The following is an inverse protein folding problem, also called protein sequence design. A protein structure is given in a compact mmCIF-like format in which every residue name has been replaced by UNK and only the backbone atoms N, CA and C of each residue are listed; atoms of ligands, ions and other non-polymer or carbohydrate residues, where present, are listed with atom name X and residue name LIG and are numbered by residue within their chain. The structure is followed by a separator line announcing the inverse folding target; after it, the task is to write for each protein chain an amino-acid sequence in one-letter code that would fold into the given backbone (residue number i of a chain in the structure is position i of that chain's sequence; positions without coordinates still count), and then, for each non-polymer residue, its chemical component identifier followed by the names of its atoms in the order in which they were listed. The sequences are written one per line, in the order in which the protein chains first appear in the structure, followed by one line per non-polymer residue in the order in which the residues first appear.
data_IF_730859118591
#
_entry.id   IF_730859118591
#
_cell.length_a   1.000
_cell.length_b   1.000
_cell.length_c   1.000
_cell.angle_alpha   90.00
_cell.angle_beta   90.00
_cell.angle_gamma   90.00
#
_symmetry.space_group_name_H-M   'P 1'
#
loop_
_entity.id
_entity.type
_entity.pdbx_description
1 polymer ?
#
# COMPACT_ATOMS: atom_id res chain seq x y z
N UNK A 1 13.11 15.00 46.92
CA UNK A 1 12.12 15.61 47.00
C UNK A 1 11.31 15.78 45.61
N UNK A 2 10.52 14.79 45.95
CA UNK A 2 9.66 14.53 45.03
C UNK A 2 8.24 15.35 44.60
N UNK A 3 8.39 15.48 42.84
CA UNK A 3 6.95 15.71 42.68
C UNK A 3 6.93 15.51 40.91
N UNK A 4 6.40 14.47 40.98
CA UNK A 4 5.27 13.74 39.78
C UNK A 4 4.20 14.67 39.37
N UNK A 5 4.47 15.09 37.82
CA UNK A 5 3.11 15.82 37.11
C UNK A 5 2.44 14.48 36.46
N UNK A 6 1.25 13.96 37.19
CA UNK A 6 0.63 13.37 36.98
C UNK A 6 -0.95 14.27 36.42
N UNK A 7 -0.75 14.10 35.03
CA UNK A 7 -1.95 14.11 33.92
C UNK A 7 -2.57 13.57 33.37
N UNK A 8 -3.59 13.09 34.31
CA UNK A 8 -4.83 12.31 33.73
C UNK A 8 -5.60 12.87 33.20
N UNK A 9 -5.84 13.15 31.72
CA UNK A 9 -7.03 13.92 30.74
C UNK A 9 -7.82 12.48 30.56
N UNK A 10 -9.18 12.44 31.45
CA UNK A 10 -9.77 10.79 31.28
C UNK A 10 -10.23 11.06 29.44
N UNK A 11 -10.38 9.85 28.34
CA UNK A 11 -10.42 9.52 27.27
C UNK A 11 -12.13 9.77 27.32
N UNK A 12 -12.63 10.78 26.86
CA UNK A 12 -14.01 10.62 26.49
C UNK A 12 -14.37 9.34 26.14
N UNK A 13 -15.09 8.62 26.03
CA UNK A 13 -15.71 7.37 25.37
C UNK A 13 -16.72 7.93 24.87
N UNK A 14 -16.59 8.41 22.78
CA UNK A 14 -17.80 8.39 22.57
C UNK A 14 -18.64 7.50 22.10
N UNK A 15 -19.61 6.70 22.82
CA UNK A 15 -19.85 5.91 21.92
C UNK A 15 -21.25 6.30 21.40
N UNK A 16 -20.69 5.85 19.76
CA UNK A 16 -21.87 6.28 18.75
C UNK A 16 -22.79 4.99 18.91
N UNK A 17 -23.65 5.01 18.97
CA UNK A 17 -25.21 4.91 19.04
C UNK A 17 -25.37 4.61 17.90
N UNK A 18 -24.68 3.52 17.06
CA UNK A 18 -25.47 2.90 15.33
C UNK A 18 -26.81 2.52 16.15
N UNK A 19 -27.68 3.39 15.93
CA UNK A 19 -29.17 2.65 16.25
C UNK A 19 -29.41 1.85 14.98
N UNK A 20 -29.10 1.05 15.41
CA UNK A 20 -29.34 -0.75 14.60
C UNK A 20 -30.81 -0.97 15.44
N UNK A 21 -31.64 -1.11 14.95
CA UNK A 21 -32.88 -1.59 15.25
C UNK A 21 -32.63 -3.46 15.41
N UNK A 22 -32.80 -3.70 16.84
CA UNK A 22 -32.62 -4.80 16.53
C UNK A 22 -34.23 -6.28 15.63
N UNK A 23 -33.84 -6.33 14.70
CA UNK A 23 -34.60 -7.19 13.88
C UNK A 23 -34.13 -8.42 14.40
N UNK A 24 -34.87 -9.24 15.17
CA UNK A 24 -34.81 -10.73 15.78
C UNK A 24 -34.87 -11.41 14.67
N UNK A 25 -34.01 -12.44 14.78
CA UNK A 25 -33.88 -13.88 13.60
C UNK A 25 -35.51 -14.22 14.09
N UNK A 26 -36.32 -14.15 13.32
CA UNK A 26 -37.94 -15.23 13.02
C UNK A 26 -36.51 -16.18 12.44
N UNK A 27 -36.64 -17.19 13.08
CA UNK A 27 -35.84 -18.75 12.41
C UNK A 27 -37.25 -19.61 11.68
N UNK A 28 -37.89 -19.26 10.84
CA UNK A 28 -38.09 -19.92 9.80
C UNK A 28 -37.30 -20.96 9.23
N UNK A 29 -37.55 -21.89 9.48
CA UNK A 29 -36.86 -23.36 8.16
C UNK A 29 -37.30 -23.23 7.18
N UNK A 30 -36.97 -22.61 6.46
CA UNK A 30 -37.44 -23.19 4.53
C UNK A 30 -35.68 -23.53 3.92
N UNK A 31 -35.18 -24.26 3.24
CA UNK A 31 -34.05 -24.59 2.49
C UNK A 31 -33.33 -23.49 1.56
N UNK A 32 -32.11 -22.73 2.54
CA UNK A 32 -31.39 -21.26 1.84
C UNK A 32 -31.17 -21.69 0.44
N UNK A 33 -31.76 -21.69 -0.32
CA UNK A 33 -31.52 -21.61 -1.35
C UNK A 33 -30.65 -20.16 -1.21
N UNK A 34 -29.23 -20.22 -1.88
CA UNK A 34 -27.99 -19.36 -1.57
C UNK A 34 -28.36 -18.35 -2.32
N UNK A 35 -28.48 -16.99 -1.50
CA UNK A 35 -29.04 -15.77 -1.75
C UNK A 35 -28.70 -15.17 -3.34
N UNK A 36 -29.16 -14.79 -4.36
CA UNK A 36 -28.57 -14.51 -5.62
C UNK A 36 -27.28 -13.75 -5.63
N UNK A 37 -26.54 -14.57 -6.47
CA UNK A 37 -24.99 -13.30 -6.15
C UNK A 37 -24.78 -12.15 -6.79
N UNK A 38 -24.58 -11.20 -6.69
CA UNK A 38 -24.43 -9.85 -6.52
C UNK A 38 -24.41 -9.90 -8.73
N UNK A 39 -25.14 -8.62 -9.35
CA UNK A 39 -25.22 -8.44 -10.50
C UNK A 39 -23.75 -8.39 -10.82
N UNK A 40 -22.78 -7.53 -10.38
CA UNK A 40 -21.50 -7.69 -10.59
C UNK A 40 -20.81 -9.04 -10.70
N UNK A 41 -20.99 -9.95 -10.05
CA UNK A 41 -20.10 -11.30 -10.42
C UNK A 41 -20.37 -11.22 -12.04
N UNK A 42 -21.62 -11.15 -12.86
CA UNK A 42 -21.91 -11.40 -14.26
C UNK A 42 -20.90 -10.45 -14.89
N UNK A 43 -20.35 -9.46 -14.65
CA UNK A 43 -19.49 -8.55 -15.30
C UNK A 43 -18.31 -8.47 -14.91
N UNK A 44 -17.74 -8.93 -13.82
CA UNK A 44 -16.43 -9.31 -13.89
C UNK A 44 -15.67 -11.13 -13.65
N UNK A 45 -16.84 -11.77 -13.96
CA UNK A 45 -16.68 -12.93 -14.73
C UNK A 45 -16.54 -13.35 -16.03
N UNK A 46 -15.53 -13.68 -16.80
CA UNK A 46 -15.39 -13.56 -18.40
C UNK A 46 -16.00 -14.95 -18.67
N UNK A 47 -16.07 -15.63 -18.12
CA UNK A 47 -16.78 -16.91 -18.97
C UNK A 47 -18.05 -17.06 -18.71
N UNK A 48 -19.09 -17.68 -19.62
CA UNK A 48 -20.41 -18.26 -19.38
C UNK A 48 -20.42 -19.04 -18.43
N UNK A 49 -21.90 -19.65 -18.16
CA UNK A 49 -21.89 -21.15 -17.73
C UNK A 49 -22.21 -21.78 -19.24
N UNK A 50 -22.39 -21.35 -20.00
CA UNK A 50 -21.94 -22.20 -21.74
C UNK A 50 -20.61 -22.68 -21.86
N UNK A 51 -19.78 -21.67 -21.88
CA UNK A 51 -18.32 -21.59 -21.76
C UNK A 51 -17.55 -22.26 -20.40
N UNK A 52 -18.19 -22.39 -19.60
CA UNK A 52 -17.56 -22.89 -18.58
C UNK A 52 -17.90 -24.53 -18.41
N UNK A 53 -19.18 -24.90 -18.69
CA UNK A 53 -19.29 -26.68 -19.22
C UNK A 53 -18.60 -26.74 -20.75
N UNK A 54 -17.91 -26.16 -21.30
CA UNK A 54 -17.25 -26.44 -22.58
C UNK A 54 -16.41 -26.90 -21.95
N UNK A 55 -15.52 -25.50 -21.00
CA UNK A 55 -14.19 -25.81 -20.55
C UNK A 55 -14.20 -27.23 -19.57
N UNK A 56 -15.07 -27.36 -19.03
CA UNK A 56 -15.06 -28.28 -17.85
C UNK A 56 -15.41 -30.06 -18.67
N UNK A 57 -15.68 -30.23 -19.78
CA UNK A 57 -15.95 -31.10 -20.80
C UNK A 57 -14.76 -31.50 -21.19
N UNK A 58 -13.67 -30.35 -21.30
CA UNK A 58 -12.38 -30.37 -22.27
C UNK A 58 -11.50 -31.03 -20.84
N UNK A 59 -11.88 -30.63 -19.85
CA UNK A 59 -10.74 -30.91 -18.80
C UNK A 59 -11.13 -32.64 -18.35
N UNK A 60 -12.18 -33.27 -18.62
CA UNK A 60 -13.00 -34.26 -18.15
C UNK A 60 -13.83 -34.15 -16.68
N UNK A 61 -14.60 -33.06 -16.52
CA UNK A 61 -15.07 -32.86 -15.10
C UNK A 61 -16.55 -32.02 -15.62
N UNK A 62 -17.08 -32.74 -14.22
CA UNK A 62 -18.68 -32.83 -14.76
C UNK A 62 -19.29 -31.08 -14.27
N UNK A 63 -18.62 -30.83 -13.35
CA UNK A 63 -18.57 -29.70 -12.52
C UNK A 63 -18.03 -28.97 -11.98
N UNK A 64 -17.86 -27.72 -11.58
CA UNK A 64 -16.76 -27.15 -10.83
C UNK A 64 -16.55 -27.68 -9.68
N UNK A 65 -17.40 -27.79 -8.99
CA UNK A 65 -17.22 -28.45 -7.64
C UNK A 65 -16.29 -29.78 -7.43
N UNK A 66 -16.55 -30.96 -8.25
CA UNK A 66 -15.69 -31.97 -8.80
C UNK A 66 -14.72 -31.30 -9.27
N UNK A 67 -14.08 -30.41 -10.40
CA UNK A 67 -13.14 -29.88 -10.71
C UNK A 67 -11.65 -29.41 -8.88
N UNK A 68 -13.07 -28.46 -8.26
CA UNK A 68 -12.33 -28.28 -7.06
C UNK A 68 -11.99 -29.26 -6.00
N UNK A 69 -12.81 -30.55 -5.75
CA UNK A 69 -12.46 -31.58 -5.05
C UNK A 69 -10.74 -32.56 -6.22
N UNK A 70 -11.08 -32.47 -6.58
CA UNK A 70 -9.76 -33.13 -7.23
C UNK A 70 -8.46 -31.94 -6.99
N UNK A 71 -8.98 -30.88 -7.14
CA UNK A 71 -7.33 -29.48 -7.17
C UNK A 71 -7.08 -29.35 -5.86
N UNK A 72 -8.02 -28.79 -4.85
CA UNK A 72 -7.66 -28.51 -3.66
C UNK A 72 -7.58 -30.02 -2.47
N UNK A 73 -6.30 -30.23 -1.81
CA UNK A 73 -6.63 -30.95 -0.67
C UNK A 73 -7.65 -30.81 0.56
N UNK A 74 -8.84 -32.09 0.60
CA UNK A 74 -9.18 -31.81 1.45
C UNK A 74 -8.98 -31.30 2.80
N UNK A 75 -8.03 -31.49 3.46
CA UNK A 75 -7.32 -30.84 4.75
C UNK A 75 -7.24 -29.91 4.59
N UNK A 76 -7.05 -28.79 3.77
CA UNK A 76 -7.24 -27.10 4.03
C UNK A 76 -8.11 -26.80 3.20
N UNK A 77 -8.78 -27.44 2.85
CA UNK A 77 -10.77 -26.84 2.24
C UNK A 77 -11.32 -26.51 3.28
N UNK A 78 -11.48 -25.18 2.92
CA UNK A 78 -12.84 -24.15 3.95
C UNK A 78 -13.88 -25.18 3.37
N UNK A 79 -14.72 -25.65 4.47
CA UNK A 79 -15.94 -26.34 4.55
C UNK A 79 -17.67 -25.76 4.78
N UNK A 80 -16.98 -24.09 5.60
CA UNK A 80 -18.15 -23.69 5.02
C UNK A 80 -17.81 -22.06 4.32
N UNK A 81 -19.24 -21.62 4.19
CA UNK A 81 -18.80 -20.43 3.55
C UNK A 81 -18.40 -19.25 4.09
N UNK A 82 -17.92 -17.77 3.53
CA UNK A 82 -16.80 -17.15 3.56
C UNK A 82 -18.54 -16.30 4.72
N UNK A 83 -18.32 -15.71 6.50
CA UNK A 83 -18.51 -14.59 6.78
C UNK A 83 -18.42 -13.38 6.24
N UNK A 84 -19.08 -12.85 5.20
CA UNK A 84 -19.08 -11.59 4.26
C UNK A 84 -20.30 -11.12 4.58
N UNK A 85 -20.74 -9.75 4.53
CA UNK A 85 -22.22 -9.39 3.86
C UNK A 85 -22.45 -9.88 2.49
N UNK A 86 -23.87 -9.68 1.82
CA UNK A 86 -24.17 -10.15 0.69
C UNK A 86 -24.08 -9.28 -0.25
N UNK A 87 -23.34 -9.55 -1.49
CA UNK A 87 -22.39 -9.03 -2.14
C UNK A 87 -23.71 -7.76 -3.11
N UNK A 88 -23.03 -6.64 -2.99
CA UNK A 88 -24.13 -5.64 -3.76
C UNK A 88 -23.84 -5.03 -5.02
N UNK A 89 -24.69 -4.59 -5.82
CA UNK A 89 -24.61 -4.01 -6.99
C UNK A 89 -23.78 -2.62 -6.88
N UNK A 90 -23.75 -2.35 -7.87
CA UNK A 90 -22.21 -1.64 -8.01
C UNK A 90 -22.89 0.01 -7.76
N UNK A 91 -23.88 0.38 -7.82
CA UNK A 91 -24.26 1.93 -7.51
C UNK A 91 -24.47 1.67 -5.83
N UNK A 92 -25.45 0.60 -5.73
CA UNK A 92 -25.33 0.26 -4.02
C UNK A 92 -23.88 0.42 -2.97
N UNK A 93 -23.08 -0.12 -3.38
CA UNK A 93 -21.34 -0.34 -3.21
C UNK A 93 -21.11 1.04 -3.29
N UNK A 94 -20.81 1.93 -4.57
CA UNK A 94 -20.44 2.91 -4.48
C UNK A 94 -21.36 4.14 -3.84
N UNK A 95 -22.99 4.00 -3.42
CA UNK A 95 -23.12 5.19 -2.55
C UNK A 95 -22.74 4.82 -1.44
N UNK A 96 -23.12 3.56 -1.19
CA UNK A 96 -22.24 3.16 0.61
C UNK A 96 -20.73 3.85 1.18
N UNK A 97 -20.14 3.61 -0.07
CA UNK A 97 -18.71 4.17 -0.34
C UNK A 97 -18.44 5.48 0.00
N UNK A 98 -19.12 6.33 -0.95
CA UNK A 98 -19.75 8.13 -0.74
C UNK A 98 -20.16 8.30 0.77
N UNK A 99 -21.00 7.47 1.54
CA UNK A 99 -21.59 7.88 2.72
C UNK A 99 -20.56 7.96 3.70
N UNK A 100 -19.72 6.68 3.05
CA UNK A 100 -18.28 6.99 4.73
C UNK A 100 -16.61 7.59 4.00
N UNK A 101 -16.75 7.78 2.99
CA UNK A 101 -15.90 8.93 2.33
C UNK A 101 -16.51 10.50 3.26
N UNK A 102 -17.70 10.35 2.84
CA UNK A 102 -18.46 12.50 3.45
C UNK A 102 -18.46 12.65 5.16
N UNK A 103 -17.75 11.27 5.70
CA UNK A 103 -17.20 11.61 7.11
C UNK A 103 -15.97 11.84 7.31
N UNK A 104 -14.95 11.71 6.07
CA UNK A 104 -13.57 12.40 6.46
C UNK A 104 -14.11 13.95 6.15
N UNK A 105 -13.33 14.95 6.67
CA UNK A 105 -13.23 16.23 6.87
C UNK A 105 -11.66 16.22 6.04
N UNK A 106 -12.31 17.20 4.89
CA UNK A 106 -10.69 17.70 3.64
C UNK A 106 -10.47 19.10 4.30
N UNK A 107 -9.34 19.26 5.12
CA UNK A 107 -9.13 20.43 5.58
C UNK A 107 -7.54 20.76 4.49
N UNK A 108 -7.37 22.37 5.02
CA UNK A 108 -6.22 22.85 3.95
C UNK A 108 -4.97 22.55 5.45
N UNK A 109 -4.26 21.50 5.16
CA UNK A 109 -3.21 20.73 5.67
C UNK A 109 -1.93 21.13 5.64
N UNK A 110 -0.88 21.91 6.27
CA UNK A 110 0.00 22.61 6.23
C UNK A 110 1.17 21.96 7.62
N UNK A 111 0.89 20.61 7.40
CA UNK A 111 2.01 19.41 8.62
C UNK A 111 3.08 19.89 8.15
N UNK A 112 3.34 19.53 6.45
CA UNK A 112 4.59 19.27 6.15
C UNK A 112 5.05 17.46 6.01
N UNK A 113 6.32 17.56 6.63
CA UNK A 113 6.23 16.04 6.65
C UNK A 113 6.56 15.03 5.95
N UNK A 114 6.83 15.61 4.42
CA UNK A 114 6.83 14.90 3.08
C UNK A 114 5.79 15.08 2.21
N UNK A 115 4.38 15.29 2.41
CA UNK A 115 3.26 15.29 2.07
C UNK A 115 2.77 16.53 2.11
N UNK A 116 3.08 17.13 1.19
CA UNK A 116 2.68 18.87 0.45
C UNK A 116 1.07 18.29 -0.38
N UNK A 117 -0.03 19.27 -0.42
CA UNK A 117 -0.75 19.80 -1.24
C UNK A 117 -0.57 20.25 -2.80
N UNK A 118 -0.83 19.29 -3.99
CA UNK A 118 -0.56 19.98 -4.96
C UNK A 118 -1.86 19.59 -6.13
N UNK A 119 -1.39 20.71 -7.14
CA UNK A 119 -2.53 20.77 -8.30
C UNK A 119 -2.39 19.63 -9.37
N UNK A 120 -2.88 18.57 -9.26
CA UNK A 120 -2.58 17.60 -10.44
C UNK A 120 -3.59 18.26 -11.38
N UNK A 121 -2.93 17.99 -12.48
CA UNK A 121 -3.44 19.38 -13.90
C UNK A 121 -4.28 18.04 -14.28
N UNK A 122 -5.63 18.46 -14.33
CA UNK A 122 -6.74 17.81 -14.66
C UNK A 122 -6.55 17.10 -16.58
N UNK A 123 -5.82 17.33 -17.04
CA UNK A 123 -5.65 16.89 -18.20
C UNK A 123 -4.57 15.26 -17.71
N UNK A 124 -4.08 15.40 -16.71
CA UNK A 124 -3.21 14.15 -16.45
C UNK A 124 -4.04 13.57 -15.49
N UNK A 125 -4.86 13.83 -14.73
CA UNK A 125 -6.11 13.21 -13.94
C UNK A 125 -6.79 12.15 -14.95
N UNK A 126 -7.17 13.07 -15.95
CA UNK A 126 -8.57 12.53 -16.74
C UNK A 126 -8.40 11.44 -18.09
N UNK A 127 -6.66 11.38 -18.17
CA UNK A 127 -6.46 10.96 -19.57
C UNK A 127 -5.14 9.96 -18.91
N UNK A 128 -4.37 10.24 -17.92
CA UNK A 128 -3.30 8.75 -17.20
C UNK A 128 -4.31 7.99 -15.92
N UNK A 129 -4.58 9.07 -15.28
CA UNK A 129 -4.90 8.45 -13.53
C UNK A 129 -6.51 7.83 -14.11
N UNK A 130 -7.69 8.07 -14.71
CA UNK A 130 -8.38 7.47 -14.59
C UNK A 130 -8.70 7.01 -16.04
N UNK A 131 -7.75 6.46 -16.88
CA UNK A 131 -7.50 5.77 -18.27
C UNK A 131 -7.42 4.96 -17.89
N UNK A 132 -8.24 3.52 -17.97
CA UNK A 132 -7.75 1.89 -18.10
C UNK A 132 -6.39 1.69 -19.20
N UNK A 133 -6.43 2.77 -20.22
CA UNK A 133 -5.27 2.08 -21.13
C UNK A 133 -4.10 2.53 -20.95
N UNK A 134 -3.62 3.43 -19.21
CA UNK A 134 -2.76 3.40 -18.57
C UNK A 134 -2.08 2.87 -17.56
N UNK A 135 -3.32 2.21 -16.81
CA UNK A 135 -3.44 1.69 -15.61
C UNK A 135 -3.36 0.03 -15.51
N UNK A 136 -4.11 -0.20 -16.71
CA UNK A 136 -4.30 -2.08 -16.81
C UNK A 136 -3.48 -2.63 -16.96
N UNK A 137 -1.93 -2.31 -17.61
CA UNK A 137 -1.27 -3.01 -18.02
C UNK A 137 -0.29 -3.41 -17.26
N UNK A 138 0.74 -4.26 -17.22
CA UNK A 138 1.71 -4.52 -15.83
C UNK A 138 3.28 -4.31 -16.35
N UNK A 139 4.31 -5.02 -15.96
CA UNK A 139 4.88 -4.18 -15.64
C UNK A 139 5.83 -4.68 -17.25
N UNK A 140 6.52 -3.83 -18.05
CA UNK A 140 7.11 -3.25 -19.06
C UNK A 140 7.85 -4.74 -19.48
N UNK A 141 7.60 -6.06 -19.65
CA UNK A 141 8.58 -7.16 -19.85
C UNK A 141 8.36 -7.36 -21.23
N UNK A 142 7.79 -6.75 -22.20
CA UNK A 142 7.59 -7.20 -23.35
C UNK A 142 7.93 -5.71 -24.01
N UNK A 143 8.92 -5.05 -24.00
CA UNK A 143 9.81 -3.42 -24.28
C UNK A 143 8.72 -3.11 -25.38
N UNK A 144 8.27 -3.64 -26.98
CA UNK A 144 8.23 -3.65 -27.81
C UNK A 144 6.54 -3.01 -28.19
N UNK A 145 5.86 -3.68 -27.18
CA UNK A 145 4.75 -3.25 -26.53
C UNK A 145 4.52 -2.20 -25.67
N UNK A 146 5.28 -1.87 -25.40
CA UNK A 146 5.21 -1.11 -23.88
C UNK A 146 5.71 0.10 -23.77
N UNK A 147 6.28 0.63 -25.17
CA UNK A 147 7.55 1.50 -25.72
C UNK A 147 6.97 3.49 -25.27
N UNK A 148 5.40 3.57 -24.87
CA UNK A 148 4.74 4.70 -24.37
C UNK A 148 5.05 4.57 -22.70
N UNK A 149 4.79 3.74 -21.49
CA UNK A 149 5.20 3.97 -20.64
C UNK A 149 6.81 3.74 -20.04
N UNK A 150 7.75 3.27 -21.13
CA UNK A 150 8.84 2.76 -20.84
C UNK A 150 9.62 4.24 -21.30
N UNK A 151 8.92 5.20 -22.15
CA UNK A 151 9.55 7.05 -22.79
C UNK A 151 8.89 7.54 -21.66
N UNK A 152 7.98 7.61 -20.66
CA UNK A 152 7.47 8.24 -19.91
C UNK A 152 8.28 7.66 -18.39
N UNK A 153 8.50 6.74 -18.28
CA UNK A 153 9.49 6.13 -17.40
C UNK A 153 11.15 6.64 -17.35
N UNK A 154 11.37 6.53 -18.59
CA UNK A 154 12.30 7.56 -18.75
C UNK A 154 12.80 9.00 -18.43
N UNK A 155 11.63 9.92 -18.81
CA UNK A 155 11.47 10.91 -18.77
C UNK A 155 11.52 11.62 -16.98
N UNK A 156 11.29 10.18 -16.14
CA UNK A 156 10.66 10.35 -15.12
C UNK A 156 12.22 10.13 -14.35
N UNK A 157 13.08 9.38 -15.10
CA UNK A 157 14.66 8.98 -14.51
C UNK A 157 15.33 10.58 -15.06
N UNK A 158 15.27 10.95 -16.06
CA UNK A 158 15.95 12.55 -16.69
C UNK A 158 15.66 13.80 -15.53
N UNK A 159 14.27 13.85 -15.23
CA UNK A 159 13.55 14.56 -14.31
C UNK A 159 14.42 14.71 -13.55
N UNK A 160 14.31 13.33 -12.58
CA UNK A 160 15.36 13.02 -11.44
C UNK A 160 16.88 13.38 -11.48
N UNK A 161 17.28 13.57 -12.56
CA UNK A 161 18.72 13.13 -12.62
C UNK A 161 18.86 14.62 -12.42
N UNK A 162 17.92 15.74 -13.51
CA UNK A 162 18.30 17.09 -13.85
C UNK A 162 18.19 17.44 -12.15
N UNK A 163 17.19 17.18 -11.60
CA UNK A 163 16.73 18.42 -10.42
C UNK A 163 18.16 18.18 -9.09
N UNK A 164 18.31 16.91 -9.04
CA UNK A 164 19.18 16.42 -8.26
C UNK A 164 21.23 16.33 -8.44
N UNK A 165 21.38 16.44 -9.49
CA UNK A 165 22.59 16.84 -10.29
C UNK A 165 23.25 15.21 -9.81
N UNK A 166 22.42 13.92 -9.77
CA UNK A 166 23.01 12.55 -9.80
C UNK A 166 23.30 12.36 -11.39
N UNK A 167 23.93 11.57 -12.05
CA UNK A 167 24.54 10.82 -12.75
C UNK A 167 22.89 9.39 -13.28
N UNK A 168 22.61 9.10 -12.62
CA UNK A 168 21.52 7.74 -12.91
C UNK A 168 20.50 7.97 -11.47
N UNK A 169 19.02 7.54 -12.24
CA UNK A 169 17.79 7.50 -11.52
C UNK A 169 17.51 6.25 -11.57
N UNK A 170 16.53 5.42 -10.88
CA UNK A 170 15.83 4.36 -11.18
C UNK A 170 14.48 4.52 -11.62
N UNK A 171 13.27 3.86 -11.97
CA UNK A 171 12.17 4.03 -12.31
C UNK A 171 11.22 4.00 -11.39
N UNK A 172 11.64 4.66 -9.96
CA UNK A 172 10.72 4.88 -8.60
C UNK A 172 11.17 3.46 -7.73
N UNK A 173 10.58 4.40 -6.69
CA UNK A 173 10.32 3.26 -5.47
C UNK A 173 9.21 3.23 -4.37
N UNK A 174 8.67 2.20 -3.38
CA UNK A 174 7.93 2.85 -2.71
C UNK A 174 7.09 4.06 -1.84
N UNK A 175 8.43 4.54 -1.69
CA UNK A 175 8.26 5.81 -0.75
C UNK A 175 9.32 6.37 0.04
N UNK A 176 9.19 7.85 0.41
CA UNK A 176 10.75 8.54 1.19
C UNK A 176 11.47 7.61 1.76
N UNK A 177 10.61 7.01 2.82
CA UNK A 177 11.60 6.09 3.85
C UNK A 177 12.03 4.91 3.70
N UNK A 178 11.25 4.24 2.80
CA UNK A 178 11.87 3.05 2.36
C UNK A 178 13.54 3.65 1.12
N UNK A 179 12.92 4.59 0.28
CA UNK A 179 14.19 5.01 -0.25
C UNK A 179 15.26 5.29 0.41
N UNK A 180 15.41 6.09 1.25
CA UNK A 180 16.16 6.52 2.71
C UNK A 180 17.02 4.93 2.81
N UNK A 181 16.46 3.70 2.98
CA UNK A 181 16.77 2.78 3.68
C UNK A 181 17.36 1.41 2.69
N UNK A 182 17.26 2.16 1.29
CA UNK A 182 18.05 1.20 0.26
C UNK A 182 19.11 2.25 0.17
N UNK A 183 19.13 3.43 0.11
CA UNK A 183 20.73 4.22 0.26
C UNK A 183 21.46 3.99 1.49
N UNK A 184 21.06 3.49 2.58
CA UNK A 184 21.73 2.90 3.84
C UNK A 184 22.44 1.79 3.28
N UNK A 185 21.05 0.99 2.65
CA UNK A 185 21.46 -0.68 2.52
C UNK A 185 22.82 -0.69 1.02
N UNK A 186 22.35 0.50 0.47
CA UNK A 186 23.58 0.50 -0.77
C UNK A 186 24.82 1.32 -0.31
N UNK A 187 24.91 2.03 0.70
CA UNK A 187 25.98 2.35 1.59
C UNK A 187 26.84 1.38 2.14
N UNK A 188 26.30 0.24 3.00
CA UNK A 188 26.28 -0.63 3.70
C UNK A 188 27.16 -1.86 2.70
N UNK A 189 26.76 -1.99 1.43
CA UNK A 189 27.57 -3.08 0.87
C UNK A 189 28.66 -2.06 0.16
N UNK A 190 28.55 -0.99 -0.27
CA UNK A 190 29.52 -0.30 -1.08
C UNK A 190 30.51 0.05 0.04
N UNK A 191 30.54 -0.47 1.60
CA UNK A 191 31.47 -0.10 2.60
C UNK A 191 33.07 -0.54 2.47
N UNK A 192 33.83 0.49 2.22
CA UNK A 192 35.39 -0.84 2.27
C UNK A 192 35.75 -1.00 3.59
N UNK A 193 35.62 -0.42 4.75
CA UNK A 193 35.61 -0.13 6.26
C UNK A 193 34.32 -1.61 6.54
N UNK A 194 34.90 -3.08 6.47
CA UNK A 194 33.76 -3.70 6.36
C UNK A 194 33.27 -4.08 8.01
N UNK A 195 33.83 -3.20 9.14
CA UNK A 195 33.91 -3.27 10.30
C UNK A 195 33.14 -2.12 10.96
N UNK A 196 32.91 -0.84 9.67
CA UNK A 196 31.98 0.17 10.16
C UNK A 196 30.31 -0.36 9.78
N UNK A 197 30.06 -0.67 11.44
CA UNK A 197 28.51 -0.57 10.99
C UNK A 197 27.10 0.76 11.25
N UNK A 198 27.64 1.96 12.03
CA UNK A 198 27.09 2.86 12.00
C UNK A 198 26.62 3.32 11.13
N UNK A 199 25.25 3.93 10.92
CA UNK A 199 24.72 4.41 9.74
C UNK A 199 24.29 5.67 10.66
N UNK A 200 24.53 6.98 10.70
CA UNK A 200 24.20 8.26 10.47
C UNK A 200 22.90 9.56 10.30
N UNK A 201 22.02 9.05 10.86
CA UNK A 201 20.79 9.92 10.42
C UNK A 201 20.24 11.45 11.37
N UNK A 202 20.42 11.83 10.65
CA UNK A 202 19.85 13.45 11.00
C UNK A 202 18.77 13.87 11.65
N UNK A 203 18.56 13.90 13.08
CA UNK A 203 17.44 13.92 13.46
C UNK A 203 16.33 15.40 12.87
N UNK A 204 17.26 16.17 11.80
CA UNK A 204 16.29 17.09 11.27
C UNK A 204 15.57 16.55 9.72
N UNK A 205 15.81 14.96 9.62
CA UNK A 205 14.90 13.87 9.10
C UNK A 205 13.46 13.69 9.32
N UNK A 206 12.53 13.64 8.69
CA UNK A 206 11.16 13.25 8.66
C UNK A 206 11.18 11.96 10.10
N UNK A 207 10.50 12.48 11.02
CA UNK A 207 10.48 11.23 11.62
C UNK A 207 9.83 9.62 11.33
N UNK A 208 9.33 9.09 10.74
CA UNK A 208 8.57 8.62 9.78
C UNK A 208 9.92 8.04 9.01
N UNK A 209 10.68 8.77 8.20
CA UNK A 209 11.83 8.04 7.82
C UNK A 209 12.90 7.64 8.61
N UNK A 210 12.93 8.05 9.51
CA UNK A 210 14.14 7.49 10.70
C UNK A 210 13.69 6.21 11.46
N UNK A 211 12.20 6.28 11.92
CA UNK A 211 11.80 4.72 11.77
C UNK A 211 11.54 3.80 10.86
N UNK A 212 11.39 4.16 9.75
CA UNK A 212 11.77 3.15 8.84
C UNK A 212 12.97 2.60 8.71
N UNK A 213 13.96 3.51 8.83
CA UNK A 213 15.36 3.38 8.58
C UNK A 213 16.14 2.36 9.76
N UNK A 214 16.02 3.24 10.98
CA UNK A 214 15.81 2.25 11.78
C UNK A 214 15.48 0.50 11.85
N UNK A 215 13.86 0.54 11.85
CA UNK A 215 13.44 -1.03 11.56
C UNK A 215 13.78 -2.04 10.29
N UNK A 216 14.47 -1.30 9.53
CA UNK A 216 15.27 -1.63 8.28
C UNK A 216 16.52 -2.39 8.73
N UNK A 217 17.03 -1.09 9.29
CA UNK A 217 18.43 -1.70 10.38
C UNK A 217 18.77 -2.66 11.12
N UNK A 218 17.62 -2.54 11.95
CA UNK A 218 17.66 -4.17 13.46
C UNK A 218 18.18 -5.24 12.27
N UNK A 219 17.62 -6.19 11.22
CA UNK A 219 17.83 -7.50 11.34
C UNK A 219 19.44 -7.38 10.23
N UNK A 220 19.74 -6.56 9.77
CA UNK A 220 21.28 -6.69 9.23
C UNK A 220 22.01 -6.32 10.53
N UNK A 221 21.84 -6.13 11.63
CA UNK A 221 22.65 -5.61 12.73
C UNK A 221 23.52 -3.87 12.32
N UNK A 222 22.72 -3.14 11.88
CA UNK A 222 23.31 -1.85 11.46
C UNK A 222 23.11 -1.00 12.68
N UNK A 223 23.75 -0.03 13.23
CA UNK A 223 23.55 0.67 14.46
C UNK A 223 23.21 2.04 13.96
N UNK A 224 22.33 2.58 14.39
CA UNK A 224 21.38 3.52 13.94
C UNK A 224 21.79 4.84 15.02
N UNK A 225 22.30 5.83 14.40
CA UNK A 225 22.78 6.90 15.37
C UNK A 225 22.01 7.91 14.72
N UNK A 226 21.15 8.62 15.77
CA UNK A 226 19.93 9.98 15.33
C UNK A 226 20.84 10.95 16.29
N UNK A 227 21.38 12.30 15.81
CA UNK A 227 21.58 13.36 16.17
C UNK A 227 21.52 14.42 15.61
N UNK A 228 22.25 15.55 15.96
CA UNK A 228 22.21 17.25 15.36
C UNK A 228 23.36 17.19 14.53
N UNK A 229 23.08 17.34 13.23
CA UNK A 229 24.13 16.92 12.25
C UNK A 229 25.31 18.54 12.54
N UNK A 230 24.72 19.78 13.29
CA UNK A 230 25.76 20.58 13.20
C UNK A 230 27.03 20.19 14.52
N UNK A 231 26.43 19.21 15.34
CA UNK A 231 27.44 19.01 16.59
C UNK A 231 28.06 17.50 16.51
N UNK A 232 27.32 16.79 14.98
CA UNK A 232 28.51 15.71 14.61
C UNK A 232 29.95 15.44 14.38
N UNK A 233 29.91 14.77 15.05
CA UNK A 233 31.55 14.30 15.24
C UNK A 233 31.74 12.83 14.48
N UNK A 234 32.76 12.93 13.91
CA UNK A 234 33.26 11.89 12.86
C UNK A 234 34.07 10.69 13.87
N UNK A 235 33.66 10.31 15.32
CA UNK A 235 34.52 9.92 16.26
C UNK A 235 34.63 8.38 16.47
N UNK A 236 32.85 8.13 15.80
CA UNK A 236 32.45 6.52 15.51
C UNK A 236 32.63 5.85 14.24
N UNK A 237 32.79 5.35 13.66
CA UNK A 237 33.40 4.91 12.60
C UNK A 237 32.24 4.24 11.72
N UNK A 238 31.63 5.38 11.00
CA UNK A 238 30.37 4.84 10.20
C UNK A 238 30.31 4.80 8.61
N UNK A 239 29.20 4.07 8.16
CA UNK A 239 29.53 3.99 6.70
C UNK A 239 28.82 4.08 5.95
N UNK A 240 27.83 5.64 6.35
CA UNK A 240 27.13 6.35 5.25
C UNK A 240 26.11 7.80 6.37
N UNK A 241 26.02 8.49 5.71
CA UNK A 241 25.23 9.70 6.90
C UNK A 241 23.78 10.03 5.86
N UNK A 242 22.49 9.79 6.65
CA UNK A 242 21.68 10.25 5.72
C UNK A 242 21.11 12.25 6.62
N UNK A 243 20.82 13.17 4.99
CA UNK A 243 20.93 14.66 5.80
C UNK A 243 19.21 14.58 4.82
N UNK A 244 18.50 15.34 5.49
CA UNK A 244 16.97 15.93 4.67
C UNK A 244 17.40 17.30 4.31
N UNK A 245 16.84 17.80 2.96
CA UNK A 245 17.05 18.97 2.85
C UNK A 245 15.71 19.17 2.01
N UNK A 246 15.12 20.32 1.91
CA UNK A 246 15.49 21.26 3.41
C UNK A 246 14.80 20.34 4.57
N UNK A 247 15.14 20.63 5.56
CA UNK A 247 15.24 19.95 6.74
C UNK A 247 13.68 20.16 7.29
N UNK A 248 12.85 18.99 8.31
CA UNK A 248 11.55 18.87 8.40
C UNK A 248 11.27 20.05 8.94
#
# INVERSE_FOLDING_TARGET
MTQAFSTSSPIASVSVDLGLSQVSPQNNGSTSAAAPLSPFVGRHLGPTEKDTATMLAALGYTSLAELMEATIPAAIRLNSPLDLPAGLDEATALAKLRALACQNQVWRSYLGLGYANTITPPVIQRNVLENPGWYTQYTPYQPEIAQGRLEALLNFQTLVTDLTGMDIANASLLDEGTAAAEAMTLAFNARKKKQAKAFWVSAACHPQTIDVVKTRALPLGIDVVVGDHRTFSFDTSIFGVLLQYPAT
#
